data_IF_821835883760
#
_entry.id   IF_821835883760
#
_cell.length_a   1.000
_cell.length_b   1.000
_cell.length_c   1.000
_cell.angle_alpha   90.00
_cell.angle_beta   90.00
_cell.angle_gamma   90.00
#
_symmetry.space_group_name_H-M   'P 1'
#
loop_
_entity.id
_entity.type
_entity.pdbx_description
1 polymer ?
2 polymer ?
3 polymer ?
4 polymer ?
5 polymer ?
6 non-polymer ?
7 non-polymer ?
8 non-polymer ?
9 non-polymer ?
10 non-polymer ?
11 non-polymer ?
12 non-polymer ?
13 non-polymer ?
14 water ?
#
loop_
_entity_poly.entity_id
_entity_poly.type
_entity_poly.pdbx_seq_one_letter_code
_entity_poly.pdbx_strand_id
2 'polydeoxyribonucleotide' '(DC)(DG)(DG)(DC)(DA)(DT)' ?
3 'polydeoxyribonucleotide' '(DA)(DC)(DG)' ?
4 'polydeoxyribonucleotide' '(DC)(DG)(DT)(DA)' ?
5 'polydeoxyribonucleotide' '(DG)(DC)(DC)(DG)' ?
#
# COMPACT_ATOMS: atom_id res chain seq x y z
CA UNK A 9 -8.98 -13.22 -26.11
C UNK A 9 -8.20 -13.85 -24.96
N UNK A 10 -7.46 -13.03 -24.22
CA UNK A 10 -6.52 -13.56 -23.24
C UNK A 10 -7.23 -14.14 -22.02
N UNK A 11 -6.66 -15.21 -21.48
CA UNK A 11 -7.09 -15.74 -20.18
C UNK A 11 -7.03 -14.63 -19.14
N UNK A 12 -8.19 -14.32 -18.49
CA UNK A 12 -8.18 -13.27 -17.49
C UNK A 12 -9.33 -13.37 -16.47
N UNK A 13 -9.05 -13.91 -15.29
CA UNK A 13 -10.06 -13.90 -14.23
C UNK A 13 -10.35 -12.50 -13.73
N UNK A 14 -11.55 -12.34 -13.18
CA UNK A 14 -12.10 -11.03 -12.87
C UNK A 14 -11.50 -10.42 -11.60
N UNK A 15 -11.09 -11.23 -10.64
CA UNK A 15 -10.49 -10.72 -9.40
C UNK A 15 -8.97 -10.74 -9.47
N UNK A 16 -8.33 -9.70 -8.93
CA UNK A 16 -6.88 -9.65 -9.05
C UNK A 16 -6.19 -10.74 -8.24
N UNK A 17 -6.85 -11.25 -7.23
CA UNK A 17 -6.26 -12.32 -6.42
C UNK A 17 -6.30 -13.69 -7.10
N UNK A 18 -6.89 -13.78 -8.30
CA UNK A 18 -7.00 -15.03 -9.04
C UNK A 18 -5.94 -15.19 -10.11
N UNK A 19 -5.02 -14.24 -10.25
CA UNK A 19 -4.05 -14.31 -11.31
C UNK A 19 -2.73 -13.77 -10.81
N UNK A 20 -1.60 -14.27 -11.33
CA UNK A 20 -0.31 -13.71 -10.95
C UNK A 20 -0.07 -12.37 -11.61
N UNK A 21 0.46 -11.43 -10.83
CA UNK A 21 0.88 -10.13 -11.36
C UNK A 21 2.33 -9.95 -10.93
N UNK A 22 3.27 -10.13 -11.83
CA UNK A 22 4.69 -10.05 -11.45
C UNK A 22 5.14 -8.60 -11.28
N UNK A 23 6.32 -8.47 -10.68
CA UNK A 23 6.89 -7.15 -10.46
C UNK A 23 7.15 -6.41 -11.77
N UNK A 24 7.80 -7.09 -12.71
CA UNK A 24 8.06 -6.52 -14.03
C UNK A 24 7.08 -7.12 -15.02
N UNK A 25 6.40 -6.26 -15.76
CA UNK A 25 5.37 -6.70 -16.69
C UNK A 25 5.27 -5.73 -17.85
N UNK A 26 4.38 -6.04 -18.76
CA UNK A 26 4.17 -5.21 -19.93
C UNK A 26 3.09 -4.16 -19.63
N UNK A 27 2.91 -3.29 -20.61
CA UNK A 27 1.81 -2.35 -20.67
C UNK A 27 1.90 -1.27 -19.61
N UNK A 28 3.12 -0.95 -19.16
CA UNK A 28 3.26 0.03 -18.09
C UNK A 28 2.72 1.40 -18.50
N UNK A 29 2.91 1.78 -19.76
CA UNK A 29 2.38 3.05 -20.22
C UNK A 29 0.87 3.09 -20.20
N UNK A 30 0.23 2.04 -20.70
CA UNK A 30 -1.23 1.98 -20.64
C UNK A 30 -1.72 1.99 -19.20
N UNK A 31 -1.10 1.18 -18.33
CA UNK A 31 -1.56 1.12 -16.96
C UNK A 31 -1.34 2.44 -16.24
N UNK A 32 -0.22 3.11 -16.52
CA UNK A 32 0.05 4.38 -15.84
C UNK A 32 -0.99 5.43 -16.20
N UNK A 33 -1.47 5.43 -17.44
CA UNK A 33 -2.51 6.39 -17.84
C UNK A 33 -3.82 6.11 -17.11
N UNK A 34 -4.23 4.85 -17.06
CA UNK A 34 -5.44 4.50 -16.31
C UNK A 34 -5.29 4.80 -14.82
N UNK A 35 -4.09 4.63 -14.25
CA UNK A 35 -3.90 4.95 -12.84
C UNK A 35 -3.93 6.47 -12.57
N UNK A 36 -3.53 7.29 -13.53
CA UNK A 36 -3.79 8.73 -13.43
C UNK A 36 -5.29 9.01 -13.31
N UNK A 37 -6.09 8.42 -14.20
CA UNK A 37 -7.53 8.63 -14.10
C UNK A 37 -8.11 8.10 -12.80
N UNK A 38 -7.58 6.98 -12.30
CA UNK A 38 -8.03 6.46 -11.00
C UNK A 38 -7.74 7.44 -9.88
N UNK A 39 -6.51 7.95 -9.83
CA UNK A 39 -6.13 8.92 -8.81
C UNK A 39 -7.01 10.17 -8.89
N UNK A 40 -7.24 10.65 -10.12
CA UNK A 40 -8.09 11.81 -10.31
C UNK A 40 -9.52 11.55 -9.86
N UNK A 41 -10.02 10.33 -10.12
CA UNK A 41 -11.34 9.98 -9.62
C UNK A 41 -11.39 10.07 -8.11
N UNK A 42 -10.35 9.60 -7.43
CA UNK A 42 -10.30 9.69 -5.98
C UNK A 42 -10.29 11.12 -5.51
N UNK A 43 -9.58 11.99 -6.22
CA UNK A 43 -9.52 13.39 -5.82
C UNK A 43 -10.87 14.06 -5.91
N UNK A 44 -11.75 13.58 -6.78
CA UNK A 44 -13.10 14.13 -6.91
C UNK A 44 -14.12 13.37 -6.07
N UNK A 45 -13.68 12.43 -5.23
CA UNK A 45 -14.56 11.73 -4.33
C UNK A 45 -15.30 10.56 -4.94
N UNK A 46 -14.87 10.06 -6.10
CA UNK A 46 -15.53 8.90 -6.69
C UNK A 46 -14.66 7.67 -6.49
N UNK A 47 -14.88 7.01 -5.36
CA UNK A 47 -14.12 5.81 -5.04
C UNK A 47 -14.51 4.64 -5.94
N UNK A 48 -15.73 4.62 -6.46
CA UNK A 48 -16.09 3.56 -7.38
C UNK A 48 -15.34 3.65 -8.71
N UNK A 49 -15.28 4.87 -9.29
CA UNK A 49 -14.52 5.05 -10.52
C UNK A 49 -13.03 4.80 -10.29
N UNK A 50 -12.50 5.21 -9.14
CA UNK A 50 -11.11 4.92 -8.81
C UNK A 50 -10.86 3.41 -8.87
N UNK A 51 -11.79 2.64 -8.30
CA UNK A 51 -11.61 1.20 -8.21
C UNK A 51 -11.68 0.53 -9.57
N UNK A 52 -12.56 0.99 -10.46
CA UNK A 52 -12.60 0.42 -11.81
C UNK A 52 -11.32 0.75 -12.57
N UNK A 53 -10.85 2.00 -12.51
CA UNK A 53 -9.64 2.33 -13.26
C UNK A 53 -8.43 1.60 -12.70
N UNK A 54 -8.36 1.43 -11.38
CA UNK A 54 -7.29 0.62 -10.78
C UNK A 54 -7.38 -0.83 -11.26
N UNK A 55 -8.57 -1.39 -11.26
CA UNK A 55 -8.73 -2.77 -11.69
C UNK A 55 -8.35 -2.96 -13.17
N UNK A 56 -8.76 -2.03 -14.03
CA UNK A 56 -8.44 -2.11 -15.45
C UNK A 56 -6.93 -2.01 -15.65
N UNK A 57 -6.27 -1.07 -14.97
CA UNK A 57 -4.83 -0.99 -15.02
C UNK A 57 -4.17 -2.29 -14.61
N UNK A 58 -4.69 -2.91 -13.55
CA UNK A 58 -4.10 -4.14 -13.03
C UNK A 58 -4.25 -5.29 -14.01
N UNK A 59 -5.38 -5.37 -14.71
CA UNK A 59 -5.56 -6.40 -15.73
C UNK A 59 -4.44 -6.32 -16.75
N UNK A 60 -4.08 -5.11 -17.19
CA UNK A 60 -3.01 -4.99 -18.19
C UNK A 60 -1.68 -5.49 -17.66
N UNK A 61 -1.43 -5.34 -16.37
CA UNK A 61 -0.18 -5.83 -15.76
C UNK A 61 -0.10 -7.34 -15.76
N UNK A 62 -1.23 -8.04 -15.82
CA UNK A 62 -1.26 -9.49 -15.77
C UNK A 62 -1.26 -10.15 -17.13
N UNK A 63 -1.35 -9.37 -18.20
CA UNK A 63 -1.42 -9.94 -19.54
C UNK A 63 -0.06 -10.52 -19.95
N UNK A 64 -0.06 -11.57 -20.78
CA UNK A 64 1.22 -12.18 -21.17
C UNK A 64 2.07 -11.32 -22.07
N UNK A 65 1.48 -10.42 -22.85
CA UNK A 65 2.24 -9.69 -23.85
C UNK A 65 1.84 -8.22 -23.95
N UNK A 66 2.64 -7.39 -24.61
CA UNK A 66 2.21 -6.02 -24.88
C UNK A 66 0.93 -5.96 -25.67
N UNK A 67 0.05 -5.04 -25.26
CA UNK A 67 -1.14 -4.71 -26.04
C UNK A 67 -0.74 -3.73 -27.14
N UNK A 68 -0.93 -4.13 -28.38
CA UNK A 68 -0.62 -3.30 -29.53
C UNK A 68 -1.83 -3.01 -30.41
N UNK A 69 -2.92 -3.76 -30.24
CA UNK A 69 -4.12 -3.59 -31.02
C UNK A 69 -5.31 -3.59 -30.08
N UNK A 70 -6.30 -2.74 -30.37
CA UNK A 70 -7.48 -2.64 -29.53
C UNK A 70 -8.17 -3.99 -29.35
N UNK A 71 -8.03 -4.87 -30.34
CA UNK A 71 -8.73 -6.15 -30.28
C UNK A 71 -8.23 -7.02 -29.13
N UNK A 72 -6.99 -6.82 -28.68
CA UNK A 72 -6.50 -7.56 -27.53
C UNK A 72 -7.24 -7.24 -26.24
N UNK A 73 -8.11 -6.23 -26.22
CA UNK A 73 -8.91 -5.91 -25.03
C UNK A 73 -10.22 -6.67 -24.98
N UNK A 74 -10.60 -7.30 -26.09
CA UNK A 74 -11.89 -7.98 -26.16
C UNK A 74 -12.03 -8.98 -25.03
N UNK A 75 -13.13 -8.87 -24.30
CA UNK A 75 -13.44 -9.82 -23.28
C UNK A 75 -12.79 -9.58 -21.94
N UNK A 76 -11.94 -8.58 -21.82
CA UNK A 76 -11.22 -8.47 -20.55
C UNK A 76 -12.12 -7.88 -19.47
N UNK A 77 -12.06 -8.42 -18.26
CA UNK A 77 -12.83 -7.83 -17.16
C UNK A 77 -12.38 -6.40 -16.87
N UNK A 78 -13.35 -5.57 -16.53
CA UNK A 78 -13.18 -4.17 -16.09
C UNK A 78 -12.80 -3.22 -17.21
N UNK A 79 -12.85 -3.67 -18.47
CA UNK A 79 -12.76 -2.78 -19.62
C UNK A 79 -14.14 -2.57 -20.22
N UNK A 80 -14.62 -1.35 -20.12
CA UNK A 80 -15.83 -0.92 -20.78
C UNK A 80 -15.53 0.20 -21.72
N UNK A 81 -16.51 1.05 -21.98
CA UNK A 81 -16.35 2.05 -23.02
C UNK A 81 -15.24 3.03 -22.68
N UNK A 82 -15.14 3.44 -21.40
CA UNK A 82 -14.24 4.51 -21.04
C UNK A 82 -12.79 4.03 -21.01
N UNK A 83 -12.50 2.93 -20.31
CA UNK A 83 -11.13 2.41 -20.26
C UNK A 83 -10.64 2.02 -21.65
N UNK A 84 -11.52 1.45 -22.48
CA UNK A 84 -11.12 1.05 -23.82
C UNK A 84 -10.77 2.27 -24.67
N UNK A 85 -11.54 3.35 -24.55
CA UNK A 85 -11.24 4.55 -25.32
C UNK A 85 -9.87 5.13 -24.96
N UNK A 86 -9.52 5.10 -23.68
CA UNK A 86 -8.22 5.59 -23.25
C UNK A 86 -7.11 4.78 -23.91
N UNK A 87 -7.22 3.45 -23.86
CA UNK A 87 -6.21 2.62 -24.48
C UNK A 87 -6.18 2.85 -25.99
N UNK A 88 -7.36 2.98 -26.60
CA UNK A 88 -7.42 3.21 -28.04
C UNK A 88 -6.66 4.46 -28.44
N UNK A 89 -6.92 5.56 -27.74
CA UNK A 89 -6.21 6.81 -28.05
C UNK A 89 -4.71 6.67 -27.86
N UNK A 90 -4.28 5.99 -26.80
CA UNK A 90 -2.85 5.82 -26.60
C UNK A 90 -2.25 4.99 -27.73
N UNK A 91 -2.96 3.98 -28.19
CA UNK A 91 -2.43 3.13 -29.25
C UNK A 91 -2.40 3.88 -30.58
N UNK A 92 -3.43 4.70 -30.84
CA UNK A 92 -3.57 5.37 -32.13
C UNK A 92 -2.82 6.69 -32.21
N UNK A 93 -2.46 7.30 -31.08
CA UNK A 93 -1.85 8.62 -31.10
C UNK A 93 -0.70 8.78 -30.12
N UNK A 94 -0.46 7.84 -29.22
CA UNK A 94 0.60 7.96 -28.24
C UNK A 94 0.26 8.80 -27.02
N UNK A 95 -0.92 9.40 -26.99
CA UNK A 95 -1.37 10.21 -25.85
C UNK A 95 -2.89 10.15 -25.82
N UNK A 96 -3.43 10.36 -24.64
CA UNK A 96 -4.87 10.42 -24.41
C UNK A 96 -5.20 11.82 -23.91
N UNK A 97 -6.07 12.52 -24.65
CA UNK A 97 -6.37 13.91 -24.33
C UNK A 97 -6.86 14.05 -22.89
N UNK A 98 -7.78 13.19 -22.48
CA UNK A 98 -8.32 13.28 -21.13
C UNK A 98 -7.21 13.16 -20.08
N UNK A 99 -6.30 12.21 -20.28
CA UNK A 99 -5.21 12.00 -19.33
C UNK A 99 -4.30 13.21 -19.28
N UNK A 100 -3.96 13.76 -20.44
CA UNK A 100 -3.10 14.95 -20.47
C UNK A 100 -3.77 16.15 -19.81
N UNK A 101 -5.07 16.35 -20.04
CA UNK A 101 -5.79 17.45 -19.41
C UNK A 101 -5.78 17.31 -17.90
N UNK A 102 -6.01 16.09 -17.41
CA UNK A 102 -5.98 15.85 -15.96
C UNK A 102 -4.58 16.11 -15.42
N UNK A 103 -3.59 15.44 -16.00
CA UNK A 103 -2.22 15.49 -15.52
C UNK A 103 -1.71 16.92 -15.43
N UNK A 104 -2.09 17.77 -16.37
CA UNK A 104 -1.57 19.13 -16.44
C UNK A 104 -2.41 20.14 -15.68
N UNK A 105 -3.52 19.73 -15.06
CA UNK A 105 -4.42 20.64 -14.39
C UNK A 105 -3.90 21.04 -13.00
N UNK A 106 -4.19 22.28 -12.62
CA UNK A 106 -3.76 22.77 -11.32
C UNK A 106 -4.38 21.95 -10.20
N UNK A 107 -5.65 21.58 -10.36
CA UNK A 107 -6.33 20.78 -9.34
C UNK A 107 -5.61 19.45 -9.11
N UNK A 108 -5.31 18.72 -10.18
CA UNK A 108 -4.66 17.42 -10.01
C UNK A 108 -3.28 17.58 -9.40
N UNK A 109 -2.49 18.53 -9.91
CA UNK A 109 -1.13 18.68 -9.41
C UNK A 109 -1.12 19.05 -7.93
N UNK A 110 -2.02 19.95 -7.53
CA UNK A 110 -2.05 20.38 -6.14
C UNK A 110 -2.58 19.28 -5.23
N UNK A 111 -3.63 18.58 -5.66
CA UNK A 111 -4.15 17.48 -4.84
C UNK A 111 -3.13 16.37 -4.69
N UNK A 112 -2.36 16.09 -5.75
CA UNK A 112 -1.30 15.10 -5.64
C UNK A 112 -0.25 15.56 -4.65
N UNK A 113 0.14 16.82 -4.74
CA UNK A 113 1.13 17.38 -3.82
C UNK A 113 0.67 17.27 -2.38
N UNK A 114 -0.58 17.66 -2.10
CA UNK A 114 -1.03 17.68 -0.71
C UNK A 114 -1.28 16.27 -0.19
N UNK A 115 -1.90 15.40 -0.99
CA UNK A 115 -2.23 14.07 -0.48
C UNK A 115 -0.99 13.19 -0.34
N UNK A 116 0.12 13.55 -0.92
CA UNK A 116 1.32 12.76 -0.70
C UNK A 116 2.05 13.17 0.58
N UNK A 117 1.54 14.18 1.31
CA UNK A 117 2.04 14.52 2.65
C UNK A 117 1.50 13.50 3.65
N UNK A 118 2.38 13.00 4.54
CA UNK A 118 1.93 12.12 5.61
C UNK A 118 0.99 12.88 6.53
N UNK A 119 -0.21 12.34 6.70
CA UNK A 119 -1.23 12.97 7.52
C UNK A 119 -2.32 13.69 6.75
N UNK A 120 -2.23 13.77 5.43
CA UNK A 120 -3.19 14.48 4.59
C UNK A 120 -3.85 13.49 3.64
N UNK A 121 -5.18 13.44 3.67
CA UNK A 121 -5.96 12.69 2.68
C UNK A 121 -6.71 13.60 1.73
N UNK A 122 -7.55 12.97 0.90
CA UNK A 122 -8.29 13.72 -0.11
C UNK A 122 -9.17 14.80 0.53
N UNK A 123 -9.89 14.45 1.58
CA UNK A 123 -10.83 15.41 2.14
C UNK A 123 -10.12 16.64 2.69
N UNK A 124 -8.98 16.44 3.39
CA UNK A 124 -8.20 17.56 3.88
C UNK A 124 -7.60 18.37 2.74
N UNK A 125 -6.97 17.68 1.79
CA UNK A 125 -6.37 18.35 0.63
C UNK A 125 -7.41 19.17 -0.13
N UNK A 126 -8.60 18.62 -0.33
CA UNK A 126 -9.65 19.34 -1.05
C UNK A 126 -10.11 20.56 -0.29
N UNK A 127 -10.24 20.46 1.04
CA UNK A 127 -10.60 21.63 1.83
C UNK A 127 -9.56 22.73 1.63
N UNK A 128 -8.27 22.38 1.76
CA UNK A 128 -7.22 23.37 1.56
C UNK A 128 -7.25 23.95 0.16
N UNK A 129 -7.47 23.10 -0.84
CA UNK A 129 -7.53 23.59 -2.22
C UNK A 129 -8.65 24.61 -2.38
N UNK A 130 -9.83 24.30 -1.83
CA UNK A 130 -10.97 25.21 -1.93
C UNK A 130 -10.71 26.51 -1.18
N UNK A 131 -9.79 26.50 -0.22
CA UNK A 131 -9.40 27.72 0.50
C UNK A 131 -8.31 28.51 -0.21
N UNK A 132 -7.87 28.06 -1.38
CA UNK A 132 -6.89 28.78 -2.17
C UNK A 132 -5.46 28.37 -1.93
N UNK A 133 -5.20 27.42 -1.05
CA UNK A 133 -3.83 26.98 -0.83
C UNK A 133 -3.35 26.13 -2.00
N UNK A 134 -2.06 26.29 -2.34
CA UNK A 134 -1.49 25.63 -3.51
C UNK A 134 -0.10 25.02 -3.29
N UNK A 135 0.69 25.47 -2.30
CA UNK A 135 2.06 25.01 -2.15
C UNK A 135 2.30 24.58 -0.72
N UNK A 136 3.39 23.84 -0.51
CA UNK A 136 3.75 23.43 0.84
C UNK A 136 4.11 24.64 1.70
N UNK A 137 4.66 25.69 1.09
CA UNK A 137 4.92 26.92 1.82
C UNK A 137 3.62 27.57 2.32
N UNK A 138 2.55 27.52 1.50
CA UNK A 138 1.25 28.00 1.97
C UNK A 138 0.82 27.28 3.24
N UNK A 139 1.08 25.97 3.33
CA UNK A 139 0.64 25.22 4.51
C UNK A 139 1.49 25.59 5.71
N UNK A 140 2.80 25.77 5.51
CA UNK A 140 3.67 26.15 6.62
C UNK A 140 3.26 27.49 7.21
N UNK A 141 2.74 28.39 6.38
CA UNK A 141 2.32 29.72 6.83
C UNK A 141 1.05 29.70 7.66
N UNK A 142 0.36 28.56 7.75
CA UNK A 142 -0.93 28.46 8.43
C UNK A 142 -0.94 27.24 9.34
N UNK A 143 -0.01 27.19 10.30
CA UNK A 143 0.14 25.97 11.12
C UNK A 143 -1.05 25.70 12.02
N UNK A 144 -1.95 26.66 12.18
CA UNK A 144 -3.18 26.41 12.92
C UNK A 144 -4.01 25.33 12.23
N UNK A 145 -3.85 25.18 10.92
CA UNK A 145 -4.61 24.20 10.16
C UNK A 145 -4.07 22.78 10.29
N UNK A 146 -2.99 22.54 11.05
CA UNK A 146 -2.24 21.28 10.96
C UNK A 146 -2.30 20.44 12.24
N UNK A 147 -2.56 19.15 12.07
CA UNK A 147 -2.37 18.17 13.12
C UNK A 147 -0.89 17.92 13.35
N UNK A 148 -0.57 17.29 14.49
CA UNK A 148 0.82 16.94 14.77
C UNK A 148 1.34 15.94 13.74
N UNK A 149 0.49 15.04 13.28
CA UNK A 149 0.89 14.13 12.22
C UNK A 149 1.26 14.89 10.95
N UNK A 150 0.42 15.85 10.54
CA UNK A 150 0.70 16.66 9.36
C UNK A 150 1.94 17.52 9.54
N UNK A 151 2.17 18.04 10.74
CA UNK A 151 3.38 18.83 10.96
C UNK A 151 4.61 17.98 10.73
N UNK A 152 4.59 16.73 11.18
CA UNK A 152 5.72 15.84 10.96
C UNK A 152 5.88 15.53 9.48
N UNK A 153 4.79 15.27 8.79
CA UNK A 153 4.88 15.02 7.35
C UNK A 153 5.44 16.19 6.59
N UNK A 154 5.10 17.39 7.00
CA UNK A 154 5.58 18.58 6.31
C UNK A 154 7.04 18.84 6.66
N UNK A 155 7.39 18.69 7.94
CA UNK A 155 8.77 18.93 8.37
C UNK A 155 9.74 18.02 7.65
N UNK A 156 9.38 16.76 7.43
CA UNK A 156 10.27 15.77 6.87
C UNK A 156 9.91 15.45 5.41
N UNK A 157 9.19 16.36 4.74
CA UNK A 157 8.65 16.04 3.42
C UNK A 157 9.74 15.71 2.42
N UNK A 158 10.85 16.46 2.45
CA UNK A 158 11.90 16.23 1.45
C UNK A 158 12.47 14.82 1.59
N UNK A 159 12.83 14.41 2.81
CA UNK A 159 13.37 13.06 2.99
C UNK A 159 12.33 11.99 2.65
N UNK A 160 11.07 12.23 3.00
CA UNK A 160 10.02 11.23 2.78
C UNK A 160 9.72 11.08 1.30
N UNK A 161 10.14 12.04 0.47
CA UNK A 161 9.98 11.95 -0.97
C UNK A 161 11.10 11.16 -1.63
N UNK A 162 12.16 10.87 -0.89
CA UNK A 162 13.34 10.16 -1.40
C UNK A 162 13.06 8.66 -1.33
N UNK A 163 13.22 7.91 -2.43
CA UNK A 163 12.95 6.47 -2.37
C UNK A 163 13.77 5.77 -1.29
N UNK A 164 13.10 4.90 -0.55
CA UNK A 164 13.76 4.01 0.39
C UNK A 164 14.37 2.86 -0.41
N UNK A 165 15.64 2.57 -0.14
CA UNK A 165 16.40 1.53 -0.84
C UNK A 165 16.61 0.30 0.04
N UNK A 166 17.03 -0.82 -0.60
CA UNK A 166 17.28 -2.05 0.17
C UNK A 166 18.37 -1.87 1.23
N UNK A 167 19.39 -1.04 0.96
CA UNK A 167 20.41 -0.81 1.99
C UNK A 167 19.79 -0.17 3.22
N UNK A 168 18.80 0.71 3.02
CA UNK A 168 18.08 1.31 4.14
C UNK A 168 17.28 0.25 4.89
N UNK A 169 16.63 -0.63 4.15
CA UNK A 169 15.84 -1.70 4.77
C UNK A 169 16.72 -2.54 5.69
N UNK A 170 17.89 -2.97 5.19
CA UNK A 170 18.76 -3.84 5.97
C UNK A 170 19.19 -3.15 7.26
N UNK A 171 19.56 -1.87 7.17
CA UNK A 171 19.97 -1.12 8.37
C UNK A 171 18.81 -0.98 9.34
N UNK A 172 17.63 -0.67 8.81
CA UNK A 172 16.47 -0.48 9.68
C UNK A 172 16.07 -1.80 10.34
N UNK A 173 16.12 -2.90 9.59
CA UNK A 173 15.73 -4.16 10.18
C UNK A 173 16.66 -4.51 11.34
N UNK A 174 17.95 -4.19 11.21
CA UNK A 174 18.88 -4.49 12.28
C UNK A 174 18.52 -3.70 13.54
N UNK A 175 18.22 -2.41 13.41
CA UNK A 175 17.94 -1.65 14.62
C UNK A 175 16.58 -2.03 15.20
N UNK A 176 15.60 -2.37 14.35
CA UNK A 176 14.33 -2.84 14.88
C UNK A 176 14.49 -4.18 15.58
N UNK A 177 15.27 -5.09 14.99
CA UNK A 177 15.49 -6.38 15.65
C UNK A 177 16.19 -6.21 17.00
N UNK A 178 17.13 -5.27 17.09
CA UNK A 178 17.79 -5.03 18.37
C UNK A 178 16.80 -4.56 19.43
N UNK A 179 15.95 -3.59 19.07
CA UNK A 179 14.98 -3.09 20.03
C UNK A 179 13.97 -4.16 20.41
N UNK A 180 13.50 -4.94 19.44
CA UNK A 180 12.52 -5.98 19.72
C UNK A 180 13.14 -7.03 20.63
N UNK A 181 14.38 -7.41 20.38
CA UNK A 181 15.03 -8.42 21.21
C UNK A 181 15.31 -7.94 22.62
N UNK A 182 15.59 -6.64 22.77
CA UNK A 182 15.70 -6.06 24.10
C UNK A 182 14.34 -6.05 24.81
N UNK A 183 13.26 -5.81 24.06
CA UNK A 183 11.93 -5.68 24.64
C UNK A 183 11.30 -7.03 24.99
N UNK A 184 11.62 -8.10 24.26
CA UNK A 184 10.97 -9.38 24.50
C UNK A 184 11.82 -10.49 23.91
N UNK A 185 12.54 -11.25 24.72
CA UNK A 185 13.38 -12.31 24.16
C UNK A 185 12.53 -13.29 23.36
N UNK A 186 13.06 -13.67 22.20
CA UNK A 186 12.39 -14.62 21.33
C UNK A 186 11.43 -14.01 20.35
N UNK A 187 11.15 -12.71 20.47
CA UNK A 187 10.28 -12.07 19.49
C UNK A 187 11.02 -11.95 18.16
N UNK A 188 10.24 -11.97 17.07
CA UNK A 188 10.80 -11.94 15.73
C UNK A 188 10.27 -10.74 14.95
N UNK A 189 11.04 -10.40 13.91
CA UNK A 189 10.73 -9.29 13.01
C UNK A 189 10.74 -9.82 11.59
N UNK A 190 9.65 -9.59 10.87
CA UNK A 190 9.47 -10.04 9.48
C UNK A 190 9.26 -8.83 8.59
N UNK A 191 10.09 -8.70 7.55
CA UNK A 191 9.89 -7.66 6.55
C UNK A 191 8.64 -7.97 5.74
N UNK A 192 7.75 -6.98 5.63
CA UNK A 192 6.54 -7.16 4.84
C UNK A 192 6.45 -6.05 3.79
N UNK A 193 5.25 -5.60 3.45
CA UNK A 193 5.09 -4.53 2.47
C UNK A 193 5.73 -4.83 1.11
N UNK A 194 5.94 -3.74 0.38
CA UNK A 194 6.44 -3.87 -0.98
C UNK A 194 7.77 -4.58 -1.11
N UNK A 195 8.67 -4.39 -0.13
CA UNK A 195 9.96 -5.05 -0.23
C UNK A 195 9.81 -6.57 -0.20
N UNK A 196 8.81 -7.11 0.51
CA UNK A 196 8.62 -8.56 0.48
C UNK A 196 8.10 -9.05 -0.87
N UNK A 197 7.42 -8.20 -1.65
CA UNK A 197 6.96 -8.52 -3.00
C UNK A 197 8.05 -8.36 -4.04
N UNK A 198 9.25 -7.97 -3.62
CA UNK A 198 10.39 -7.85 -4.51
C UNK A 198 10.66 -6.44 -4.99
N UNK A 199 9.87 -5.45 -4.55
CA UNK A 199 10.11 -4.07 -4.95
C UNK A 199 11.51 -3.66 -4.54
N UNK A 200 12.16 -2.89 -5.41
CA UNK A 200 13.52 -2.47 -5.12
C UNK A 200 13.59 -1.14 -4.39
N UNK A 201 12.55 -0.36 -4.45
CA UNK A 201 12.46 0.89 -3.70
C UNK A 201 11.07 0.96 -3.12
N UNK A 202 10.90 1.87 -2.16
CA UNK A 202 9.61 2.00 -1.51
C UNK A 202 9.47 3.36 -0.88
N UNK A 203 8.24 3.62 -0.40
CA UNK A 203 7.91 4.85 0.30
C UNK A 203 8.12 4.72 1.80
N UNK A 204 8.32 3.51 2.30
CA UNK A 204 8.52 3.23 3.72
C UNK A 204 9.06 1.81 3.84
N UNK A 205 9.26 1.37 5.08
CA UNK A 205 9.56 -0.02 5.40
C UNK A 205 8.52 -0.48 6.39
N UNK A 206 7.93 -1.66 6.12
CA UNK A 206 6.87 -2.23 6.95
C UNK A 206 7.40 -3.49 7.62
N UNK A 207 7.25 -3.58 8.95
CA UNK A 207 7.70 -4.74 9.72
C UNK A 207 6.58 -5.35 10.56
N UNK A 208 6.53 -6.68 10.58
CA UNK A 208 5.57 -7.44 11.37
C UNK A 208 6.31 -8.16 12.48
N UNK A 209 5.83 -7.97 13.72
CA UNK A 209 6.49 -8.47 14.92
C UNK A 209 5.57 -9.46 15.61
N UNK A 210 6.12 -10.61 16.02
CA UNK A 210 5.34 -11.57 16.78
C UNK A 210 6.26 -12.32 17.74
N UNK A 211 5.69 -13.30 18.44
CA UNK A 211 6.46 -14.15 19.33
C UNK A 211 5.85 -15.54 19.24
N UNK A 212 6.66 -16.60 19.26
CA UNK A 212 6.09 -17.94 19.05
C UNK A 212 5.14 -18.41 20.14
N UNK A 213 5.15 -17.82 21.33
CA UNK A 213 4.25 -18.21 22.42
C UNK A 213 3.09 -17.22 22.52
N UNK A 214 1.87 -17.68 22.21
CA UNK A 214 0.68 -16.85 22.21
C UNK A 214 0.53 -16.08 23.53
N UNK A 215 0.34 -14.76 23.42
CA UNK A 215 0.15 -13.90 24.57
C UNK A 215 1.39 -13.16 25.00
N UNK A 216 2.58 -13.69 24.70
CA UNK A 216 3.80 -13.03 25.12
C UNK A 216 3.94 -11.67 24.52
N UNK A 217 3.37 -11.46 23.34
CA UNK A 217 3.51 -10.21 22.62
C UNK A 217 2.63 -9.10 23.15
N UNK A 218 1.77 -9.37 24.12
CA UNK A 218 0.94 -8.31 24.67
C UNK A 218 1.81 -7.18 25.23
N UNK A 219 1.45 -5.95 24.90
CA UNK A 219 2.15 -4.79 25.41
C UNK A 219 3.51 -4.54 24.80
N UNK A 220 3.84 -5.17 23.68
CA UNK A 220 5.19 -5.12 23.15
C UNK A 220 5.49 -3.79 22.49
N UNK A 221 4.53 -3.24 21.73
CA UNK A 221 4.90 -2.12 20.88
C UNK A 221 5.34 -0.91 21.70
N UNK A 222 4.69 -0.54 22.80
CA UNK A 222 5.21 0.58 23.59
C UNK A 222 6.63 0.34 24.09
N UNK A 223 7.00 -0.92 24.42
CA UNK A 223 8.35 -1.19 24.89
C UNK A 223 9.37 -1.05 23.76
N UNK A 224 9.01 -1.49 22.55
CA UNK A 224 9.89 -1.30 21.40
C UNK A 224 10.06 0.18 21.12
N UNK A 225 8.97 0.93 21.15
CA UNK A 225 9.05 2.37 20.83
C UNK A 225 9.93 3.10 21.85
N UNK A 226 9.78 2.79 23.13
CA UNK A 226 10.63 3.44 24.13
C UNK A 226 12.09 3.15 23.87
N UNK A 227 12.42 1.91 23.48
CA UNK A 227 13.81 1.55 23.29
C UNK A 227 14.38 2.19 22.04
N UNK A 228 13.56 2.33 20.99
CA UNK A 228 14.03 3.04 19.82
C UNK A 228 14.21 4.52 20.12
N UNK A 229 13.29 5.11 20.87
CA UNK A 229 13.40 6.52 21.20
C UNK A 229 14.65 6.78 22.02
N UNK A 230 15.03 5.85 22.90
CA UNK A 230 16.21 6.04 23.74
C UNK A 230 17.50 5.99 22.93
N UNK A 231 17.51 5.28 21.81
CA UNK A 231 18.65 5.26 20.92
C UNK A 231 18.68 6.46 19.97
N UNK A 232 17.76 7.42 20.15
CA UNK A 232 17.71 8.57 19.28
C UNK A 232 17.17 8.30 17.90
N UNK A 233 16.41 7.23 17.72
CA UNK A 233 16.02 6.80 16.39
C UNK A 233 14.66 7.33 15.95
N UNK A 234 13.88 7.96 16.81
CA UNK A 234 12.48 8.28 16.53
C UNK A 234 12.33 9.80 16.39
N UNK A 235 11.92 10.25 15.19
CA UNK A 235 11.58 11.64 14.95
C UNK A 235 10.09 11.90 15.19
N UNK A 236 9.25 10.94 14.88
CA UNK A 236 7.81 11.08 15.05
C UNK A 236 7.24 9.73 15.40
N UNK A 237 6.32 9.73 16.36
CA UNK A 237 5.44 8.60 16.57
C UNK A 237 4.08 9.09 17.09
N UNK A 238 3.10 8.22 17.02
CA UNK A 238 1.71 8.62 17.20
C UNK A 238 1.37 9.04 18.62
N UNK A 239 2.16 8.66 19.62
CA UNK A 239 1.81 8.93 21.01
C UNK A 239 2.82 9.91 21.60
N UNK A 258 -1.94 1.43 24.72
CA UNK A 258 -2.15 0.09 24.20
C UNK A 258 -2.39 0.17 22.70
N UNK A 259 -1.47 -0.37 21.90
CA UNK A 259 -1.67 -0.29 20.45
C UNK A 259 -0.95 -1.44 19.76
N UNK A 260 -1.42 -1.73 18.55
CA UNK A 260 -0.88 -2.81 17.73
C UNK A 260 -0.23 -2.34 16.42
N UNK A 261 -0.38 -1.07 16.05
CA UNK A 261 0.24 -0.51 14.85
C UNK A 261 0.88 0.83 15.19
N UNK A 262 2.12 1.02 14.71
CA UNK A 262 2.89 2.25 14.90
C UNK A 262 3.25 2.80 13.53
N UNK A 263 2.96 4.06 13.31
CA UNK A 263 3.32 4.77 12.08
C UNK A 263 4.38 5.81 12.46
N UNK A 264 5.65 5.47 12.24
CA UNK A 264 6.80 6.18 12.77
C UNK A 264 7.54 6.92 11.66
N UNK A 265 8.34 7.90 12.07
CA UNK A 265 9.41 8.41 11.24
C UNK A 265 10.70 8.20 12.01
N UNK A 266 11.64 7.46 11.41
CA UNK A 266 12.92 7.15 12.01
C UNK A 266 13.98 8.13 11.55
N UNK A 267 14.93 8.42 12.44
CA UNK A 267 16.18 9.12 12.13
C UNK A 267 17.21 8.06 11.77
N UNK A 268 17.33 7.77 10.49
CA UNK A 268 18.21 6.70 10.01
C UNK A 268 19.63 7.20 9.85
N UNK A 269 20.61 6.69 10.60
CA UNK A 269 21.99 7.14 10.39
C UNK A 269 22.44 6.88 8.97
N UNK A 270 23.19 7.84 8.44
CA UNK A 270 23.84 7.80 7.14
C UNK A 270 25.28 8.22 7.38
N UNK A 271 26.19 7.96 6.45
CA UNK A 271 27.58 8.39 6.64
C UNK A 271 27.68 9.89 6.87
N UNK A 272 28.13 10.26 8.08
CA UNK A 272 28.28 11.65 8.47
C UNK A 272 26.96 12.38 8.72
N UNK A 273 25.83 11.69 8.66
CA UNK A 273 24.57 12.41 8.75
C UNK A 273 23.41 11.47 9.01
N UNK A 274 22.21 11.82 8.53
CA UNK A 274 21.03 11.00 8.75
C UNK A 274 19.94 11.41 7.76
N UNK A 275 18.93 10.57 7.61
CA UNK A 275 17.75 10.91 6.83
C UNK A 275 16.53 10.33 7.50
N UNK A 276 15.42 11.04 7.37
CA UNK A 276 14.14 10.57 7.87
C UNK A 276 13.57 9.49 6.96
N UNK A 277 13.06 8.43 7.57
CA UNK A 277 12.42 7.34 6.83
C UNK A 277 11.14 6.95 7.55
N UNK A 278 10.05 6.82 6.80
CA UNK A 278 8.83 6.23 7.35
C UNK A 278 9.00 4.73 7.62
N UNK A 279 8.58 4.32 8.81
CA UNK A 279 8.63 2.93 9.21
C UNK A 279 7.29 2.60 9.87
N UNK A 280 6.67 1.51 9.44
CA UNK A 280 5.47 0.99 10.07
C UNK A 280 5.79 -0.28 10.83
N UNK A 281 5.28 -0.38 12.05
CA UNK A 281 5.43 -1.56 12.88
C UNK A 281 4.05 -2.08 13.20
N UNK A 282 3.86 -3.38 13.08
CA UNK A 282 2.62 -4.03 13.46
C UNK A 282 2.97 -5.24 14.31
N UNK A 283 2.26 -5.42 15.42
CA UNK A 283 2.41 -6.59 16.29
C UNK A 283 1.18 -7.48 16.09
N UNK A 284 1.40 -8.78 15.97
CA UNK A 284 0.31 -9.75 15.90
C UNK A 284 0.61 -10.90 16.85
N UNK A 285 -0.40 -11.46 17.52
CA UNK A 285 -0.19 -12.76 18.15
C UNK A 285 0.09 -13.81 17.08
N UNK A 286 0.82 -14.85 17.47
CA UNK A 286 1.24 -15.82 16.48
C UNK A 286 0.04 -16.51 15.81
N UNK A 287 -1.09 -16.65 16.51
CA UNK A 287 -2.29 -17.21 15.88
C UNK A 287 -2.73 -16.38 14.68
N UNK A 288 -2.49 -15.08 14.71
CA UNK A 288 -2.92 -14.19 13.66
C UNK A 288 -1.83 -13.89 12.65
N UNK A 289 -0.59 -14.34 12.91
CA UNK A 289 0.54 -13.95 12.06
C UNK A 289 0.31 -14.20 10.58
N UNK A 290 -0.21 -15.35 10.13
CA UNK A 290 -0.39 -15.55 8.68
C UNK A 290 -1.34 -14.53 8.08
N UNK A 291 -2.38 -14.14 8.84
CA UNK A 291 -3.33 -13.14 8.33
C UNK A 291 -2.70 -11.77 8.26
N UNK A 292 -1.89 -11.41 9.26
CA UNK A 292 -1.25 -10.12 9.22
C UNK A 292 -0.17 -10.07 8.16
N UNK A 293 0.56 -11.16 7.98
CA UNK A 293 1.57 -11.23 6.94
C UNK A 293 0.92 -11.08 5.56
N UNK A 294 -0.20 -11.76 5.36
CA UNK A 294 -0.90 -11.66 4.08
C UNK A 294 -1.37 -10.24 3.82
N UNK A 295 -2.04 -9.63 4.82
CA UNK A 295 -2.57 -8.30 4.61
C UNK A 295 -1.48 -7.28 4.37
N UNK A 296 -0.43 -7.32 5.20
CA UNK A 296 0.59 -6.30 5.12
C UNK A 296 1.60 -6.53 4.00
N UNK A 297 1.56 -7.67 3.33
CA UNK A 297 2.42 -7.86 2.16
C UNK A 297 1.79 -7.27 0.91
N UNK A 298 0.47 -7.11 0.90
CA UNK A 298 -0.13 -6.38 -0.21
C UNK A 298 -0.16 -7.18 -1.51
N UNK A 299 -0.20 -6.48 -2.65
CA UNK A 299 -0.37 -5.04 -2.77
C UNK A 299 -1.72 -4.62 -2.18
N UNK A 300 -1.89 -3.30 -2.07
CA UNK A 300 -3.16 -2.77 -1.58
C UNK A 300 -4.34 -3.27 -2.42
N UNK A 301 -4.25 -3.16 -3.74
CA UNK A 301 -5.35 -3.64 -4.60
C UNK A 301 -5.51 -5.15 -4.46
N UNK A 302 -4.40 -5.90 -4.40
CA UNK A 302 -4.51 -7.34 -4.21
C UNK A 302 -5.32 -7.67 -2.97
N UNK A 303 -5.07 -6.96 -1.88
CA UNK A 303 -5.77 -7.31 -0.65
C UNK A 303 -7.24 -6.88 -0.69
N UNK A 304 -7.54 -5.72 -1.26
CA UNK A 304 -8.94 -5.34 -1.43
C UNK A 304 -9.69 -6.39 -2.26
N UNK A 305 -9.05 -6.88 -3.30
CA UNK A 305 -9.67 -7.85 -4.18
C UNK A 305 -9.82 -9.20 -3.50
N UNK A 306 -8.82 -9.59 -2.70
CA UNK A 306 -8.89 -10.83 -1.94
C UNK A 306 -10.02 -10.78 -0.93
N UNK A 307 -10.19 -9.65 -0.24
CA UNK A 307 -11.23 -9.54 0.77
C UNK A 307 -12.61 -9.50 0.10
N UNK A 308 -12.69 -8.85 -1.05
CA UNK A 308 -13.93 -8.87 -1.83
C UNK A 308 -14.26 -10.29 -2.26
N UNK A 309 -13.27 -11.00 -2.79
CA UNK A 309 -13.47 -12.39 -3.19
C UNK A 309 -13.96 -13.21 -2.01
N UNK A 310 -13.32 -13.05 -0.86
CA UNK A 310 -13.66 -13.84 0.31
C UNK A 310 -15.13 -13.65 0.69
N UNK A 311 -15.58 -12.40 0.74
CA UNK A 311 -16.94 -12.17 1.21
C UNK A 311 -17.96 -12.53 0.14
N UNK A 312 -17.70 -12.18 -1.12
CA UNK A 312 -18.72 -12.35 -2.16
C UNK A 312 -18.76 -13.78 -2.66
N UNK A 313 -17.60 -14.40 -2.85
CA UNK A 313 -17.56 -15.76 -3.40
C UNK A 313 -17.57 -16.85 -2.34
N UNK A 314 -17.13 -16.58 -1.11
CA UNK A 314 -17.05 -17.60 -0.08
C UNK A 314 -17.88 -17.29 1.15
N UNK A 315 -18.39 -16.07 1.30
CA UNK A 315 -19.18 -15.72 2.47
C UNK A 315 -18.39 -15.58 3.73
N UNK A 316 -17.07 -15.37 3.60
CA UNK A 316 -16.17 -15.27 4.73
C UNK A 316 -15.58 -13.87 4.78
N UNK A 317 -15.31 -13.40 5.99
CA UNK A 317 -14.83 -12.04 6.20
C UNK A 317 -13.34 -12.09 6.54
N UNK A 318 -12.52 -11.41 5.74
CA UNK A 318 -11.06 -11.46 5.85
C UNK A 318 -10.46 -10.11 6.25
N UNK A 319 -9.57 -10.12 7.24
CA UNK A 319 -8.70 -8.97 7.49
C UNK A 319 -7.39 -9.47 8.11
N UNK A 320 -6.60 -8.56 8.66
CA UNK A 320 -5.27 -8.93 9.15
C UNK A 320 -5.33 -9.61 10.50
N UNK A 321 -6.52 -9.81 11.07
CA UNK A 321 -6.69 -10.56 12.30
C UNK A 321 -7.16 -11.98 12.08
N UNK A 322 -7.79 -12.27 10.95
CA UNK A 322 -8.41 -13.57 10.79
C UNK A 322 -9.36 -13.64 9.61
N UNK A 323 -9.96 -14.82 9.49
CA UNK A 323 -10.89 -15.16 8.41
C UNK A 323 -12.11 -15.75 9.11
N UNK A 324 -13.21 -15.00 9.12
CA UNK A 324 -14.36 -15.27 9.97
C UNK A 324 -15.54 -15.82 9.17
N UNK A 325 -16.13 -16.92 9.66
CA UNK A 325 -17.35 -17.48 9.09
C UNK A 325 -18.52 -16.96 9.90
N UNK A 326 -19.30 -16.01 9.38
CA UNK A 326 -20.35 -15.38 10.19
C UNK A 326 -21.56 -16.27 10.41
N UNK A 327 -21.63 -17.44 9.77
CA UNK A 327 -22.73 -18.36 10.02
C UNK A 327 -22.41 -19.26 11.21
N UNK A 328 -21.28 -19.98 11.15
CA UNK A 328 -20.81 -20.78 12.29
C UNK A 328 -20.28 -19.90 13.42
N UNK A 329 -19.93 -18.64 13.14
CA UNK A 329 -19.38 -17.74 14.14
C UNK A 329 -18.02 -18.25 14.63
N UNK A 330 -17.19 -18.70 13.69
CA UNK A 330 -15.89 -19.26 13.99
C UNK A 330 -14.81 -18.60 13.14
N UNK A 331 -13.59 -18.64 13.65
CA UNK A 331 -12.39 -18.19 12.94
C UNK A 331 -11.61 -19.38 12.39
N UNK A 332 -11.12 -19.24 11.16
CA UNK A 332 -10.29 -20.27 10.53
C UNK A 332 -8.90 -20.24 11.12
N UNK A 333 -8.41 -21.39 11.58
CA UNK A 333 -7.06 -21.49 12.14
C UNK A 333 -6.11 -21.74 10.99
N UNK A 334 -5.13 -20.86 10.84
CA UNK A 334 -4.16 -20.94 9.76
C UNK A 334 -2.76 -20.92 10.36
N UNK A 335 -1.86 -21.70 9.76
CA UNK A 335 -0.45 -21.64 10.09
C UNK A 335 0.38 -20.92 9.05
N UNK A 336 -0.16 -20.72 7.85
CA UNK A 336 0.60 -20.17 6.73
C UNK A 336 -0.34 -19.39 5.81
N UNK A 337 0.25 -18.54 4.98
CA UNK A 337 -0.51 -17.90 3.91
C UNK A 337 -1.13 -18.94 2.98
N UNK A 338 -0.38 -20.00 2.69
CA UNK A 338 -0.90 -21.07 1.84
C UNK A 338 -2.22 -21.62 2.39
N UNK A 339 -2.32 -21.78 3.72
CA UNK A 339 -3.55 -22.28 4.32
C UNK A 339 -4.73 -21.37 3.99
N UNK A 340 -4.50 -20.06 3.98
CA UNK A 340 -5.58 -19.11 3.74
C UNK A 340 -6.04 -19.17 2.29
N UNK A 341 -5.11 -19.11 1.33
CA UNK A 341 -5.47 -19.25 -0.08
C UNK A 341 -6.25 -20.55 -0.30
N UNK A 342 -5.78 -21.65 0.28
CA UNK A 342 -6.43 -22.94 0.03
C UNK A 342 -7.85 -22.94 0.56
N UNK A 343 -8.05 -22.37 1.73
CA UNK A 343 -9.38 -22.32 2.33
C UNK A 343 -10.35 -21.48 1.50
N UNK A 344 -9.85 -20.49 0.77
CA UNK A 344 -10.68 -19.66 -0.08
C UNK A 344 -10.88 -20.24 -1.46
N UNK A 345 -10.23 -21.38 -1.76
CA UNK A 345 -10.35 -21.98 -3.07
C UNK A 345 -9.51 -21.32 -4.13
N UNK A 346 -8.42 -20.67 -3.72
CA UNK A 346 -7.55 -19.95 -4.62
C UNK A 346 -6.21 -20.66 -4.77
N UNK A 347 -5.69 -20.65 -5.99
CA UNK A 347 -4.32 -21.09 -6.22
C UNK A 347 -3.37 -20.16 -5.47
N UNK A 348 -2.40 -20.74 -4.79
CA UNK A 348 -1.45 -19.94 -4.01
C UNK A 348 -0.60 -19.08 -4.95
N UNK A 349 -0.39 -17.82 -4.55
CA UNK A 349 0.50 -16.92 -5.25
C UNK A 349 1.59 -16.45 -4.28
N UNK A 350 2.86 -16.60 -4.60
CA UNK A 350 3.90 -16.07 -3.72
C UNK A 350 3.89 -14.56 -3.74
N UNK A 351 4.55 -13.90 -2.77
CA UNK A 351 4.48 -12.43 -2.68
C UNK A 351 4.87 -11.69 -3.96
N UNK A 352 5.85 -12.21 -4.71
CA UNK A 352 6.30 -11.51 -5.89
C UNK A 352 5.30 -11.58 -7.03
N UNK A 353 4.21 -12.35 -6.88
CA UNK A 353 3.15 -12.41 -7.86
C UNK A 353 1.88 -11.74 -7.37
N UNK A 354 1.99 -10.92 -6.31
CA UNK A 354 0.84 -10.20 -5.75
C UNK A 354 0.92 -8.70 -6.03
N UNK A 355 1.62 -8.33 -7.10
CA UNK A 355 1.84 -6.93 -7.46
C UNK A 355 0.72 -6.35 -8.32
N UNK A 356 -0.52 -6.59 -7.93
CA UNK A 356 -1.68 -6.07 -8.65
C UNK A 356 -1.77 -4.57 -8.53
X LIG F 1 -5.13 0.92 2.28
X LIG F 1 -4.31 0.01 2.53
X LIG F 1 -2.91 0.28 2.56
X LIG F 1 -2.05 -0.77 2.77
X LIG F 1 -4.74 -1.22 2.77
X LIG F 1 -3.89 -2.23 2.98
X LIG F 1 -4.33 -3.36 3.17
X LIG F 1 -2.55 -2.03 2.98
X LIG F 1 -1.65 -3.18 3.17
X LIG F 1 -1.18 -3.64 1.75
X LIG F 1 0.14 -2.85 1.52
X LIG F 1 1.02 -3.54 0.62
X LIG F 1 -0.43 -2.80 3.82
X LIG F 1 0.73 -2.95 2.94
X LIG F 1 1.77 -1.87 3.34
X LIG F 1 1.24 -0.58 3.07
X LIG F 1 2.17 0.50 2.37
X LIG F 1 1.38 1.77 2.31
X LIG F 1 3.46 0.55 3.17
X LIG F 1 2.39 -0.01 0.81
X LIG F 1 3.59 -0.93 0.14
X LIG F 1 2.96 -1.99 -0.74
X LIG F 1 4.53 -1.38 1.20
X LIG F 1 4.31 0.02 -0.93
X LIG F 1 5.17 1.36 -0.54
X LIG F 1 4.25 2.45 -1.02
X LIG F 1 5.32 1.40 0.95
X LIG F 1 6.42 1.28 -1.35
X LIG G 1 5.40 0.00 2.48
X LIG H 1 3.58 1.18 5.30
X LIG I 1 -1.15 11.29 2.73
X LIG J 1 -1.17 11.21 2.67
X LIG K 1 -6.67 -5.15 8.48
X LIG L 1 -8.60 -17.00 15.76
X LIG L 1 -8.99 -18.20 16.45
X LIG L 1 -7.13 -17.12 15.40
X LIG L 1 -6.83 -18.31 14.78
X LIG L 1 -6.72 -15.84 14.64
X LIG L 1 -7.62 -15.46 13.59
X LIG M 1 -9.55 -13.23 16.26
X LIG M 1 -10.05 -13.61 17.51
X LIG M 1 -9.81 -11.74 16.04
X LIG M 1 -9.29 -11.00 17.11
X LIG M 1 -8.88 -9.71 16.77
X LIG M 1 -8.34 -8.95 17.97
X LIG M 1 -6.95 -8.85 17.86
X LIG N 1 -13.73 18.96 5.71
X LIG N 1 -14.50 18.40 4.69
X LIG N 1 -15.58 19.37 4.24
X LIG N 1 -15.11 20.70 4.33
X LIG N 1 -15.76 22.95 4.77
X LIG N 1 -16.12 21.64 4.08
X LIG N 1 -15.07 23.75 3.85
X LIG N 1 -13.73 25.67 3.32
X LIG N 1 -14.39 24.82 4.42
X LIG N 1 -14.65 25.98 2.30
X LIG N 1 -15.09 27.08 0.18
X LIG N 1 -14.06 26.67 1.24
X LIG N 1 -15.52 26.00 -0.60
#
# INVERSE_FOLDING_TARGET
GSAAAPLSPAWMPAYACQRPTPLTHHNTGLSEALEILAEAAGFEGSEGRLLTFCRAASVLKALPSPVTTLSQLQGLPHFGEHSSRVVQELLEHGVCEEVERVRRSERYQTMKLFTQIFGVGVKTADRWYREGLRTLDDLREQPQKLTQQQKAGLQHHQDLSTPVLRSDVDALQQVVEEAVGQALPGATVTLTGGFRRGKLQGHDVDFLITHPKEGQEAGLLPRVMCRLQDQGLILYHQHQHSCCESPTRLAQQSHMDAFERSFCIFRLPQPGSWKAVRVDLVVAPVSQFPFALLGWTGSKLFQRELRRFSRKEKGLWLNSHGLFDPEQKTFFQAASEEDIFRHLGLEYLPPEQRNA
DUP O4 C4 C5 C6 N3 C2 O2 N1 C1' C2' C3' O3' O4' C4' C5' O5' PA O1A O2A N3A PB O1B O2B O3B PG O2G O1G O3G
MG MG
MG MG
NA NA
K K
CL CL
GOL C1 O1 C2 O2 C3 O3
PEG C1 O1 C2 O2 C3 C4 O4
1PE OH2 C12 C22 OH3 C13 C23 OH4 C14 C24 OH5 C15 C25 OH6
#
